data_IF_553195561557
#
_entry.id   IF_553195561557
#
_cell.length_a   1.000
_cell.length_b   1.000
_cell.length_c   1.000
_cell.angle_alpha   90.00
_cell.angle_beta   90.00
_cell.angle_gamma   90.00
#
_symmetry.space_group_name_H-M   'P 1'
#
loop_
_entity.id
_entity.type
_entity.pdbx_description
1 polymer ?
#
# COMPACT_ATOMS: atom_id res chain seq x y z
N UNK A 1 -17.43 -21.48 12.14
CA UNK A 1 -18.06 -20.31 11.25
C UNK A 1 -16.85 -20.07 10.39
N UNK A 2 -16.98 -20.17 8.80
CA UNK A 2 -16.14 -19.79 7.94
C UNK A 2 -15.17 -17.85 8.35
N UNK A 3 -14.64 -17.59 8.80
CA UNK A 3 -14.06 -15.98 9.00
C UNK A 3 -13.75 -16.08 7.88
N UNK A 4 -15.00 -15.57 7.05
CA UNK A 4 -15.11 -14.94 5.56
C UNK A 4 -15.01 -13.42 6.16
N UNK A 5 -14.75 -12.49 4.98
CA UNK A 5 -15.27 -11.63 4.99
C UNK A 5 -16.31 -11.07 4.47
N UNK A 6 -17.34 -10.73 5.89
CA UNK A 6 -18.75 -10.79 5.43
C UNK A 6 -18.62 -9.24 5.48
N UNK A 7 -20.32 -9.10 5.00
CA UNK A 7 -20.78 -8.12 5.09
C UNK A 7 -20.94 -6.88 6.40
N UNK A 8 -21.03 -7.70 7.20
CA UNK A 8 -20.76 -7.21 8.89
C UNK A 8 -19.02 -6.41 8.93
N UNK A 9 -18.61 -7.62 8.79
CA UNK A 9 -16.83 -7.38 9.01
C UNK A 9 -17.19 -5.68 7.86
N UNK A 10 -17.38 -5.48 7.07
CA UNK A 10 -17.59 -4.55 5.99
C UNK A 10 -17.87 -2.92 7.13
N UNK A 11 -19.34 -3.11 7.07
CA UNK A 11 -20.50 -2.40 7.82
C UNK A 11 -19.07 -1.74 9.31
N UNK A 12 -18.57 -2.58 10.14
CA UNK A 12 -18.00 -2.50 11.21
C UNK A 12 -16.52 -1.42 11.10
N UNK A 13 -15.95 -2.52 9.70
CA UNK A 13 -15.01 -1.43 9.08
C UNK A 13 -14.98 0.21 8.84
N UNK A 14 -16.22 0.44 8.40
CA UNK A 14 -16.78 1.42 7.71
C UNK A 14 -17.20 2.42 8.49
N UNK A 15 -17.67 2.29 10.08
CA UNK A 15 -17.88 2.95 11.08
C UNK A 15 -16.66 3.11 11.58
N UNK A 16 -15.81 2.40 11.88
CA UNK A 16 -14.58 2.56 12.33
C UNK A 16 -13.36 3.68 11.70
N UNK A 17 -13.63 3.18 10.22
CA UNK A 17 -13.10 4.31 8.99
C UNK A 17 -14.04 5.97 9.26
N UNK A 18 -14.90 6.10 9.54
CA UNK A 18 -15.79 7.15 9.78
C UNK A 18 -15.04 7.62 11.33
N UNK A 19 -15.10 7.26 11.99
CA UNK A 19 -14.11 7.65 13.65
C UNK A 19 -13.33 8.04 13.00
N UNK A 20 -12.08 6.88 12.34
CA UNK A 20 -10.44 7.32 11.75
C UNK A 20 -10.49 9.07 11.32
N UNK A 21 -11.38 8.98 9.94
CA UNK A 21 -11.22 10.17 8.94
C UNK A 21 -12.00 11.38 9.94
N UNK A 22 -11.48 12.34 10.30
CA UNK A 22 -12.01 13.39 10.76
C UNK A 22 -12.37 14.29 9.65
N UNK A 23 -13.70 14.85 9.33
CA UNK A 23 -14.06 16.09 8.53
C UNK A 23 -13.13 16.72 8.17
N UNK A 24 -13.12 17.07 6.86
CA UNK A 24 -12.15 17.89 5.88
C UNK A 24 -11.46 19.10 6.21
N UNK A 25 -11.43 19.35 7.12
CA UNK A 25 -10.80 20.81 7.80
C UNK A 25 -10.55 20.52 9.03
N UNK A 26 -9.56 20.29 9.28
CA UNK A 26 -7.95 19.27 10.58
C UNK A 26 -7.11 18.93 10.18
N UNK A 27 -5.53 18.89 10.43
CA UNK A 27 -4.51 18.71 10.30
C UNK A 27 -4.40 17.13 9.76
N UNK A 28 -5.68 16.42 9.38
CA UNK A 28 -5.60 15.04 8.75
C UNK A 28 -5.72 15.23 7.41
N UNK A 29 -6.48 16.79 6.73
CA UNK A 29 -6.23 16.82 5.55
C UNK A 29 -4.97 17.18 4.71
N UNK A 30 -3.93 18.08 5.68
CA UNK A 30 -2.96 18.46 5.61
C UNK A 30 -2.04 17.14 5.28
N UNK A 31 -2.41 16.43 5.91
CA UNK A 31 -1.29 15.04 6.00
C UNK A 31 -2.08 14.49 4.67
N UNK A 32 -3.16 14.26 4.16
CA UNK A 32 -3.66 13.40 3.42
C UNK A 32 -3.29 14.39 1.82
N UNK A 33 -3.13 15.55 1.72
CA UNK A 33 -3.07 16.54 0.73
C UNK A 33 -1.34 16.14 0.35
N UNK A 34 -0.70 16.43 1.49
CA UNK A 34 0.80 16.06 1.49
C UNK A 34 1.19 14.82 0.71
N UNK A 35 0.18 13.65 1.19
CA UNK A 35 0.87 12.27 0.89
C UNK A 35 0.24 12.56 -1.13
N UNK A 36 -0.88 12.58 -0.91
CA UNK A 36 -1.14 12.86 -2.57
C UNK A 36 0.03 13.86 -3.47
N UNK A 37 0.40 15.49 -3.05
CA UNK A 37 1.70 15.78 -3.65
C UNK A 37 2.73 15.14 -3.35
N UNK A 38 2.79 13.71 -2.78
CA UNK A 38 4.02 13.30 -2.83
C UNK A 38 3.97 12.25 -3.63
N UNK A 39 2.92 11.65 -3.82
CA UNK A 39 2.76 10.24 -4.49
C UNK A 39 2.49 11.11 -6.04
N UNK A 40 1.93 12.25 -6.76
CA UNK A 40 1.99 13.15 -7.88
C UNK A 40 3.61 13.33 -8.15
N UNK A 41 4.24 14.05 -7.01
CA UNK A 41 5.68 14.38 -7.18
C UNK A 41 6.41 12.54 -7.82
N UNK A 42 6.20 11.81 -6.73
CA UNK A 42 7.09 10.56 -7.20
C UNK A 42 6.86 9.42 -8.46
N UNK A 43 5.23 9.80 -9.17
CA UNK A 43 4.99 9.20 -10.47
C UNK A 43 5.93 10.15 -11.71
N UNK A 44 5.56 11.57 -11.01
CA UNK A 44 6.28 12.52 -11.95
C UNK A 44 7.89 11.94 -12.38
N UNK A 45 8.66 12.06 -11.03
CA UNK A 45 9.38 11.87 -11.13
C UNK A 45 10.06 10.27 -11.96
N UNK A 46 9.45 9.19 -11.42
CA UNK A 46 9.43 8.29 -12.13
C UNK A 46 9.98 8.14 -13.85
N UNK A 47 8.46 9.24 -14.05
CA UNK A 47 8.57 9.44 -15.79
C UNK A 47 9.71 10.24 -16.30
N UNK A 48 10.23 11.09 -15.08
CA UNK A 48 11.28 11.57 -15.86
C UNK A 48 12.62 10.83 -15.35
N UNK A 49 12.74 10.38 -14.58
CA UNK A 49 13.96 9.05 -14.78
C UNK A 49 13.74 7.92 -15.64
N UNK A 50 12.54 7.45 -16.15
CA UNK A 50 12.54 6.43 -17.69
C UNK A 50 13.15 7.70 -18.59
N UNK A 51 12.33 8.50 -18.89
CA UNK A 51 12.76 9.43 -19.67
C UNK A 51 14.47 9.44 -19.53
N UNK A 52 15.56 10.39 -19.21
CA UNK A 52 16.87 10.29 -18.54
C UNK A 52 17.38 8.64 -19.16
N UNK A 53 16.89 7.57 -18.27
CA UNK A 53 17.08 5.92 -18.50
C UNK A 53 17.25 6.04 -20.31
N UNK A 54 16.24 6.20 -20.81
CA UNK A 54 15.83 6.18 -22.07
C UNK A 54 17.01 7.44 -23.09
N UNK A 55 17.72 8.71 -22.34
CA UNK A 55 18.73 9.24 -23.17
C UNK A 55 20.04 8.50 -22.88
N UNK A 56 20.35 8.25 -21.49
CA UNK A 56 21.30 7.57 -21.44
C UNK A 56 21.54 6.58 -22.28
N UNK A 57 20.47 5.28 -22.60
CA UNK A 57 20.94 4.65 -23.38
C UNK A 57 20.77 4.79 -25.19
N UNK A 58 20.34 5.68 -25.60
CA UNK A 58 20.58 6.61 -26.94
C UNK A 58 21.60 7.32 -26.48
N UNK A 59 22.14 7.94 -26.43
CA UNK A 59 23.26 8.60 -26.02
C UNK A 59 24.59 7.47 -26.04
N UNK A 60 24.57 6.52 -25.55
CA UNK A 60 25.10 5.34 -25.17
C UNK A 60 25.32 4.47 -26.81
N UNK A 61 24.25 4.32 -27.31
CA UNK A 61 24.01 3.69 -28.53
C UNK A 61 25.04 4.81 -29.84
N UNK A 62 24.65 5.91 -29.37
CA UNK A 62 25.16 7.09 -30.62
C UNK A 62 26.68 7.63 -30.18
N UNK A 63 27.29 6.45 -29.23
CA UNK A 63 28.64 6.84 -29.16
C UNK A 63 29.12 8.07 -28.70
N UNK A 64 28.75 8.87 -28.11
CA UNK A 64 28.76 10.13 -27.92
C UNK A 64 28.85 10.62 -25.99
N UNK A 65 30.38 9.71 -26.00
CA UNK A 65 30.80 10.20 -24.78
C UNK A 65 30.65 11.87 -23.49
N UNK A 66 30.54 12.74 -24.33
CA UNK A 66 30.01 14.11 -23.89
C UNK A 66 29.08 14.10 -23.21
N UNK A 67 28.01 13.60 -24.04
CA UNK A 67 26.36 13.63 -23.88
C UNK A 67 25.64 12.27 -23.36
N UNK A 68 26.60 11.28 -23.08
CA UNK A 68 26.52 10.40 -21.82
C UNK A 68 26.89 10.70 -20.47
N UNK A 69 27.96 11.30 -20.13
CA UNK A 69 28.56 11.88 -18.93
C UNK A 69 27.71 13.09 -18.75
N UNK A 70 26.86 14.17 -19.26
CA UNK A 70 26.25 15.02 -19.12
C UNK A 70 24.65 14.37 -18.47
N UNK A 71 24.34 13.47 -19.68
CA UNK A 71 22.94 12.70 -19.02
C UNK A 71 23.09 12.13 -17.91
N UNK A 72 23.70 11.35 -17.47
CA UNK A 72 24.81 10.50 -16.45
C UNK A 72 24.39 11.61 -14.92
N UNK A 73 25.58 12.90 -15.42
CA UNK A 73 25.51 14.06 -14.14
C UNK A 73 23.81 14.21 -13.70
N UNK A 74 23.01 14.55 -14.85
CA UNK A 74 21.12 14.82 -14.29
C UNK A 74 21.10 13.93 -13.57
N UNK A 75 21.70 12.56 -14.26
CA UNK A 75 20.86 11.28 -13.20
C UNK A 75 20.81 11.15 -12.24
N UNK A 76 22.19 11.94 -11.84
CA UNK A 76 22.46 11.61 -10.24
C UNK A 76 22.22 13.04 -9.45
N UNK A 77 21.97 13.83 -10.17
CA UNK A 77 21.47 14.89 -9.70
C UNK A 77 19.66 14.59 -9.27
N UNK A 78 19.25 14.32 -10.01
CA UNK A 78 17.66 13.48 -9.53
C UNK A 78 17.49 13.17 -8.81
N UNK A 79 18.00 11.85 -8.62
CA UNK A 79 18.33 10.80 -7.71
C UNK A 79 18.58 11.12 -6.38
N UNK A 80 18.86 12.09 -6.06
CA UNK A 80 18.79 12.35 -4.39
C UNK A 80 17.17 13.35 -4.06
N UNK A 81 16.90 13.90 -5.00
CA UNK A 81 15.24 14.26 -4.81
C UNK A 81 14.46 13.64 -4.86
N UNK A 82 14.43 11.95 -5.73
CA UNK A 82 13.56 11.22 -5.42
C UNK A 82 13.93 10.11 -4.10
N UNK A 83 14.90 9.65 -3.72
CA UNK A 83 15.53 9.19 -2.61
C UNK A 83 14.64 10.03 -1.59
N UNK A 84 14.85 11.58 -1.37
CA UNK A 84 13.69 12.35 -0.44
C UNK A 84 12.34 11.81 -0.36
N UNK A 85 12.07 12.16 -1.34
CA UNK A 85 10.55 12.03 -2.06
C UNK A 85 10.24 10.90 -1.59
N UNK A 86 10.37 9.56 -1.91
CA UNK A 86 10.18 8.60 -1.69
C UNK A 86 10.39 8.18 0.40
N UNK A 87 11.58 8.69 0.66
CA UNK A 87 11.31 8.95 2.35
C UNK A 87 10.74 9.87 2.82
N UNK A 88 10.37 10.78 2.60
CA UNK A 88 9.38 12.10 3.04
C UNK A 88 7.61 10.61 2.89
N UNK A 89 7.47 9.83 1.77
CA UNK A 89 6.61 9.54 1.64
C UNK A 89 6.04 8.30 2.65
N UNK A 90 6.94 7.71 3.24
CA UNK A 90 7.02 6.59 3.99
C UNK A 90 7.21 7.46 5.45
N UNK A 91 7.64 8.55 5.67
CA UNK A 91 7.69 9.38 7.09
C UNK A 91 5.73 9.86 6.95
N UNK A 92 5.32 10.47 6.10
CA UNK A 92 3.91 10.60 6.42
C UNK A 92 3.00 9.52 6.42
N UNK A 93 3.16 8.42 6.13
CA UNK A 93 2.54 7.15 5.98
C UNK A 93 2.60 6.84 7.74
N UNK A 94 3.62 6.76 8.19
CA UNK A 94 3.70 6.30 9.85
C UNK A 94 3.35 7.36 10.05
N UNK A 95 2.74 8.72 9.92
CA UNK A 95 2.43 9.85 10.68
C UNK A 95 1.52 9.93 10.63
N UNK A 96 0.40 9.69 9.65
CA UNK A 96 -0.88 9.18 9.19
C UNK A 96 -0.87 7.86 10.45
N UNK A 97 -0.23 6.72 10.34
CA UNK A 97 -0.88 5.70 11.20
C UNK A 97 -0.77 6.68 12.62
N UNK A 98 0.31 6.68 13.08
CA UNK A 98 0.33 7.52 14.57
C UNK A 98 -1.42 8.24 14.91
N UNK A 99 -1.53 9.41 13.93
CA UNK A 99 -2.19 10.26 14.17
C UNK A 99 -4.03 9.15 14.00
N UNK A 100 -4.05 8.06 13.28
CA UNK A 100 -4.95 7.15 13.31
C UNK A 100 -4.99 6.58 14.87
N UNK A 101 -3.93 5.92 15.05
CA UNK A 101 -3.58 5.00 16.66
C UNK A 101 -4.83 5.81 17.96
N UNK A 102 -3.66 7.28 17.53
CA UNK A 102 -4.32 8.52 18.81
C UNK A 102 -5.45 9.07 18.91
N UNK A 103 -6.13 8.71 17.36
CA UNK A 103 -7.86 9.13 17.74
C UNK A 103 -8.13 8.10 18.27
N UNK A 104 -8.34 6.50 17.75
CA UNK A 104 -9.01 5.46 18.15
C UNK A 104 -8.51 5.39 19.34
N UNK A 105 -7.56 5.20 19.98
CA UNK A 105 -6.94 4.75 21.47
C UNK A 105 -7.92 5.65 22.30
N UNK A 106 -7.96 6.80 21.59
CA UNK A 106 -8.45 7.91 22.86
C UNK A 106 -10.01 7.74 22.72
N UNK A 107 -10.90 7.18 21.66
CA UNK A 107 -12.42 7.42 21.41
C UNK A 107 -12.54 5.32 22.04
N UNK A 108 -11.49 4.99 22.35
CA UNK A 108 -11.90 3.45 22.97
C UNK A 108 -12.03 3.41 24.48
N UNK A 109 -10.93 4.07 24.84
CA UNK A 109 -10.90 4.71 26.07
C UNK A 109 -11.69 5.96 26.99
N UNK A 110 -12.33 6.75 25.90
CA UNK A 110 -13.51 7.39 26.23
C UNK A 110 -15.21 6.64 26.19
N UNK A 111 -14.86 5.76 25.51
CA UNK A 111 -16.22 4.99 25.22
C UNK A 111 -15.96 4.30 26.69
N UNK A 112 -14.40 3.04 27.22
CA UNK A 112 -14.45 2.37 28.28
C UNK A 112 -14.73 2.84 29.73
N UNK A 113 -14.53 4.09 29.71
CA UNK A 113 -14.46 4.66 30.92
C UNK A 113 -15.66 5.50 31.23
N UNK A 114 -16.66 5.28 30.37
CA UNK A 114 -18.10 6.54 30.09
C UNK A 114 -18.91 5.45 30.53
N UNK A 115 -19.96 5.86 31.72
CA UNK A 115 -20.93 5.09 32.17
C UNK A 115 -20.68 3.40 32.88
N UNK A 116 -19.59 3.55 33.24
CA UNK A 116 -19.26 2.41 34.88
C UNK A 116 -18.87 1.46 33.46
N UNK A 117 -18.84 1.14 32.17
CA UNK A 117 -18.93 0.29 30.93
C UNK A 117 -17.36 -0.63 31.47
N UNK A 118 -16.57 -0.13 32.11
CA UNK A 118 -15.58 -0.88 32.55
C UNK A 118 -15.82 -2.17 33.27
N UNK A 119 -17.07 -1.97 34.15
CA UNK A 119 -17.59 -2.86 35.46
C UNK A 119 -18.15 -3.21 34.42
N UNK A 120 -19.07 -3.54 34.19
CA UNK A 120 -20.21 -4.10 32.98
C UNK A 120 -19.60 -5.11 32.23
N UNK A 121 -18.27 -5.06 31.84
CA UNK A 121 -17.66 -5.44 30.36
C UNK A 121 -17.22 -6.63 31.45
N UNK A 122 -16.41 -5.98 32.48
CA UNK A 122 -15.49 -6.91 33.63
C UNK A 122 -16.46 -7.78 33.93
N UNK A 123 -17.54 -7.72 34.51
CA UNK A 123 -18.44 -8.50 35.49
C UNK A 123 -19.19 -9.01 34.96
N UNK A 124 -19.83 -8.49 33.96
CA UNK A 124 -21.18 -8.74 33.47
C UNK A 124 -20.88 -9.33 32.25
N UNK A 125 -20.59 -9.44 31.24
CA UNK A 125 -19.84 -9.67 29.65
C UNK A 125 -18.95 -10.72 29.61
N UNK A 126 -18.97 -11.92 30.24
CA UNK A 126 -18.11 -12.92 29.08
C UNK A 126 -17.60 -12.89 27.85
N UNK A 127 -18.55 -12.15 27.07
CA UNK A 127 -18.12 -11.75 25.79
C UNK A 127 -16.66 -11.79 25.09
N UNK A 128 -16.31 -10.97 26.00
CA UNK A 128 -15.30 -10.01 26.20
C UNK A 128 -13.94 -10.46 26.71
N UNK A 129 -13.28 -11.74 26.64
CA UNK A 129 -12.40 -12.27 27.28
C UNK A 129 -11.15 -11.61 27.78
N UNK A 130 -10.73 -10.62 27.25
CA UNK A 130 -9.66 -9.57 27.46
C UNK A 130 -9.39 -8.30 27.00
N UNK A 131 -10.22 -7.79 27.58
CA UNK A 131 -10.74 -6.18 27.28
C UNK A 131 -9.21 -5.07 26.71
N UNK A 132 -8.63 -5.60 28.11
CA UNK A 132 -7.29 -4.61 28.69
C UNK A 132 -6.15 -4.89 27.26
N UNK A 133 -6.42 -6.10 26.72
CA UNK A 133 -5.36 -6.33 25.86
C UNK A 133 -6.07 -6.33 24.53
N UNK A 134 -7.30 -5.42 24.23
CA UNK A 134 -8.29 -5.23 23.17
C UNK A 134 -8.14 -3.64 23.12
N UNK A 135 -7.58 -3.04 24.03
CA UNK A 135 -7.48 -1.46 24.24
C UNK A 135 -6.34 -1.33 23.81
N UNK A 136 -5.51 -1.63 24.48
CA UNK A 136 -3.72 -1.55 23.88
C UNK A 136 -3.29 -2.38 22.51
N UNK A 137 -3.34 -3.81 22.62
CA UNK A 137 -2.26 -4.22 21.74
C UNK A 137 -2.92 -4.70 20.18
N UNK A 138 -4.43 -4.60 20.64
CA UNK A 138 -5.32 -4.85 19.17
C UNK A 138 -5.88 -3.63 18.51
N UNK A 139 -6.08 -2.47 19.52
CA UNK A 139 -5.61 -1.00 18.59
C UNK A 139 -4.88 -0.72 18.05
N UNK A 140 -3.99 -0.78 18.78
CA UNK A 140 -2.43 -0.86 17.85
C UNK A 140 -2.34 -1.27 16.49
N UNK A 141 -2.16 -2.61 16.39
CA UNK A 141 -1.86 -3.62 15.64
C UNK A 141 -2.90 -3.54 14.37
N UNK A 142 -4.47 -3.43 14.50
CA UNK A 142 -4.91 -3.05 13.70
C UNK A 142 -5.13 -1.54 13.46
N UNK A 143 -4.91 -0.09 14.09
CA UNK A 143 -4.82 1.24 12.92
C UNK A 143 -3.37 0.70 12.53
N UNK A 144 -2.10 0.25 13.11
CA UNK A 144 -1.02 -0.21 11.83
C UNK A 144 -1.43 -0.76 10.90
N UNK A 145 -2.20 -1.71 10.56
CA UNK A 145 -2.52 -2.96 9.84
C UNK A 145 -2.98 -2.01 8.45
N UNK A 146 -4.09 -0.92 9.05
CA UNK A 146 -5.43 -0.75 8.45
C UNK A 146 -4.42 0.71 7.82
N UNK A 147 -3.48 1.41 8.20
CA UNK A 147 -2.77 2.54 7.78
C UNK A 147 -1.93 1.78 6.42
N UNK A 148 -1.52 0.89 6.69
CA UNK A 148 -0.43 0.25 6.06
C UNK A 148 -1.31 -0.67 4.43
N UNK A 149 -2.63 -0.87 4.74
CA UNK A 149 -3.68 -1.60 3.90
C UNK A 149 -4.17 -0.28 2.81
N UNK A 150 -4.08 1.31 3.49
CA UNK A 150 -4.65 2.12 2.78
C UNK A 150 -3.72 2.40 2.03
N UNK A 151 -2.65 2.93 2.38
CA UNK A 151 -1.37 3.21 1.49
C UNK A 151 -0.90 2.01 0.52
N UNK A 152 -1.14 0.85 0.62
CA UNK A 152 -0.89 -0.42 -0.23
C UNK A 152 -2.04 -0.39 -1.31
N UNK A 153 -3.15 -0.23 -1.08
CA UNK A 153 -4.23 0.11 -1.88
C UNK A 153 -3.78 1.56 -2.93
N UNK A 154 -3.67 2.49 -2.05
CA UNK A 154 -3.82 4.01 -2.61
C UNK A 154 -2.58 4.25 -3.37
N UNK A 155 -1.32 3.91 -3.12
CA UNK A 155 0.01 3.72 -4.05
C UNK A 155 -0.31 3.41 -5.49
N UNK A 156 -0.63 2.05 -5.57
CA UNK A 156 -1.39 1.41 -7.06
C UNK A 156 -2.55 2.12 -7.83
N UNK A 157 -3.64 2.73 -7.26
CA UNK A 157 -4.07 3.51 -7.73
C UNK A 157 -3.96 4.19 -8.11
N UNK A 158 -3.24 5.77 -7.58
CA UNK A 158 -2.20 6.39 -7.83
C UNK A 158 -1.63 6.31 -9.20
N UNK A 159 -0.59 5.43 -8.65
CA UNK A 159 0.08 4.65 -10.17
C UNK A 159 -0.33 4.42 -11.20
N UNK A 160 -1.39 3.73 -11.16
CA UNK A 160 -2.36 3.30 -12.25
C UNK A 160 -2.49 4.47 -13.38
N UNK A 161 -3.57 5.44 -12.39
CA UNK A 161 -4.19 6.76 -13.12
C UNK A 161 -3.00 7.73 -13.37
N UNK A 162 -1.79 7.78 -12.85
CA UNK A 162 -0.90 9.03 -13.59
C UNK A 162 -0.28 8.39 -14.44
N UNK A 163 0.69 7.22 -14.39
CA UNK A 163 1.03 6.21 -15.59
C UNK A 163 -0.20 6.10 -16.78
N UNK A 164 -1.76 5.78 -16.70
CA UNK A 164 -2.52 5.98 -17.66
C UNK A 164 -2.65 7.33 -18.33
N UNK A 165 -2.52 8.50 -17.48
CA UNK A 165 -2.74 9.53 -17.90
C UNK A 165 -1.12 10.12 -19.08
N UNK A 166 -0.46 9.51 -17.85
CA UNK A 166 0.84 10.06 -18.60
C UNK A 166 1.11 9.81 -20.49
N UNK A 167 0.97 8.25 -20.26
CA UNK A 167 0.98 7.62 -21.31
C UNK A 167 -0.14 8.31 -22.85
N UNK A 168 -1.78 8.50 -21.96
CA UNK A 168 -2.49 9.26 -23.20
C UNK A 168 -1.67 10.13 -23.55
N UNK A 169 -1.80 11.33 -22.96
CA UNK A 169 -0.98 12.48 -23.24
C UNK A 169 0.60 12.51 -23.76
N UNK A 170 1.62 11.23 -23.67
CA UNK A 170 2.75 11.19 -24.59
C UNK A 170 2.13 10.39 -25.59
N UNK A 171 1.17 10.17 -25.83
CA UNK A 171 0.65 9.21 -27.42
C UNK A 171 -0.07 10.56 -27.86
N UNK A 172 -0.56 11.36 -27.73
CA UNK A 172 -1.10 12.55 -28.18
C UNK A 172 -0.10 13.83 -28.65
N UNK A 173 0.82 13.80 -27.75
CA UNK A 173 2.07 14.75 -28.02
C UNK A 173 2.87 14.18 -29.17
N UNK A 174 3.09 12.78 -28.92
CA UNK A 174 3.68 12.20 -30.48
C UNK A 174 2.78 12.21 -31.71
N UNK A 175 1.38 11.77 -31.84
CA UNK A 175 0.44 11.93 -32.40
C UNK A 175 0.69 13.66 -33.33
N UNK A 176 0.50 14.53 -32.06
CA UNK A 176 0.72 16.07 -32.97
C UNK A 176 1.83 16.55 -33.17
N UNK A 177 3.19 15.76 -33.00
CA UNK A 177 4.40 16.81 -33.05
C UNK A 177 4.84 15.44 -34.73
N UNK A 178 4.22 14.72 -34.93
CA UNK A 178 4.77 13.47 -35.91
C UNK A 178 3.46 13.71 -36.94
N UNK A 179 2.45 13.72 -37.06
CA UNK A 179 1.93 13.38 -38.06
C UNK A 179 1.70 11.67 -38.59
N UNK A 180 2.57 10.89 -37.88
CA UNK A 180 2.63 9.16 -38.29
C UNK A 180 1.23 8.88 -37.66
N UNK A 181 0.24 8.13 -38.46
CA UNK A 181 -0.76 7.03 -38.33
C UNK A 181 -0.69 5.86 -37.44
N UNK A 182 1.19 5.20 -37.50
CA UNK A 182 1.74 4.02 -37.67
C UNK A 182 1.98 3.50 -36.31
N UNK A 183 2.22 4.84 -35.56
CA UNK A 183 3.28 4.52 -34.11
C UNK A 183 2.27 3.58 -33.08
N UNK A 184 1.06 4.35 -32.81
CA UNK A 184 0.27 3.70 -32.13
C UNK A 184 -0.37 2.56 -31.39
N UNK A 185 -0.47 1.73 -33.02
CA UNK A 185 -0.68 0.24 -33.20
C UNK A 185 0.31 -0.56 -32.64
N UNK A 186 1.54 -0.52 -32.74
CA UNK A 186 2.56 -1.07 -32.63
C UNK A 186 2.66 -1.05 -30.96
N UNK A 187 2.70 0.30 -30.40
CA UNK A 187 2.61 0.26 -28.67
C UNK A 187 1.76 -0.23 -28.21
N UNK A 188 0.24 -0.44 -28.33
CA UNK A 188 -0.98 -1.38 -28.14
C UNK A 188 -0.38 -2.87 -28.13
N UNK A 189 0.24 -3.31 -29.83
CA UNK A 189 0.11 -4.74 -29.52
C UNK A 189 1.33 -5.24 -28.38
N UNK A 190 2.70 -4.33 -28.33
CA UNK A 190 3.25 -4.60 -27.56
C UNK A 190 2.61 -4.73 -26.37
N UNK A 191 2.33 -3.53 -25.36
CA UNK A 191 1.29 -3.79 -24.18
C UNK A 191 0.18 -5.20 -23.89
N UNK A 192 -0.65 -5.10 -25.22
CA UNK A 192 -1.55 -6.38 -25.14
C UNK A 192 -0.74 -7.64 -25.22
N UNK A 193 0.24 -7.76 -25.63
CA UNK A 193 1.27 -9.07 -25.75
C UNK A 193 2.14 -8.94 -24.50
N UNK A 194 2.57 -8.42 -23.61
CA UNK A 194 3.15 -8.14 -22.32
C UNK A 194 1.98 -8.27 -21.20
N UNK A 195 0.86 -8.21 -20.88
CA UNK A 195 -0.28 -8.40 -20.33
C UNK A 195 -0.53 -10.04 -20.52
N UNK A 196 -1.03 -10.82 -22.06
CA UNK A 196 -1.00 -11.80 -22.05
C UNK A 196 0.36 -12.71 -21.26
N UNK A 197 1.65 -12.82 -22.10
CA UNK A 197 2.61 -12.70 -21.16
C UNK A 197 3.05 -12.99 -19.48
N UNK A 198 2.13 -11.79 -18.92
CA UNK A 198 2.18 -11.98 -17.52
C UNK A 198 1.02 -12.56 -17.07
N UNK A 199 -0.03 -12.53 -17.93
CA UNK A 199 -0.98 -13.48 -17.04
C UNK A 199 -0.93 -15.04 -17.75
N UNK A 200 0.25 -15.41 -18.10
CA UNK A 200 0.24 -16.97 -18.82
C UNK A 200 1.50 -17.55 -17.86
N UNK A 201 2.42 -16.36 -17.92
CA UNK A 201 3.50 -16.41 -16.57
C UNK A 201 3.56 -16.36 -14.80
N UNK A 202 2.35 -15.51 -14.79
CA UNK A 202 1.82 -15.62 -12.88
C UNK A 202 1.31 -17.21 -12.89
N UNK A 203 1.98 -17.13 -11.93
CA UNK A 203 1.96 -18.85 -11.21
C UNK A 203 0.67 -18.10 -10.35
N UNK A 204 -0.11 -19.51 -10.31
CA UNK A 204 -1.44 -19.87 -9.64
C UNK A 204 -0.97 -19.50 -8.11
N UNK A 205 -0.67 -18.33 -7.65
CA UNK A 205 -0.53 -17.30 -6.56
C UNK A 205 -1.37 -17.83 -5.21
N UNK A 206 -2.84 -18.16 -5.55
CA UNK A 206 -4.08 -18.58 -4.72
C UNK A 206 -3.54 -19.92 -4.19
N UNK A 207 -3.76 -20.74 -5.30
CA UNK A 207 -3.16 -22.14 -4.84
C UNK A 207 -1.89 -22.81 -3.93
N UNK A 208 -0.91 -21.91 -4.16
CA UNK A 208 0.54 -21.76 -3.48
C UNK A 208 0.09 -21.19 -1.86
N UNK A 209 -0.23 -20.20 -1.98
CA UNK A 209 -0.75 -19.74 -0.57
C UNK A 209 -1.55 -20.02 0.22
N UNK A 210 -2.68 -20.91 -0.80
CA UNK A 210 -3.82 -21.54 0.06
C UNK A 210 -3.22 -23.33 0.52
N UNK A 211 -1.73 -23.67 0.07
CA UNK A 211 -0.97 -24.85 0.12
C UNK A 211 -0.28 -25.00 1.34
N UNK A 212 0.60 -23.24 1.36
CA UNK A 212 1.35 -22.72 2.49
C UNK A 212 0.72 -22.76 3.85
N UNK A 213 -0.49 -22.16 3.91
CA UNK A 213 -1.49 -22.00 4.63
C UNK A 213 -1.84 -23.09 5.31
N UNK A 214 -2.07 -24.24 4.75
CA UNK A 214 -2.46 -25.87 5.38
C UNK A 214 -1.18 -26.22 5.44
N UNK A 215 0.01 -26.20 4.93
CA UNK A 215 0.55 -26.78 5.77
C UNK A 215 1.51 -25.96 6.94
N UNK A 216 1.17 -24.90 7.05
CA UNK A 216 1.56 -23.80 8.18
C UNK A 216 0.27 -24.31 9.43
N UNK A 217 -0.97 -24.41 9.17
CA UNK A 217 -1.69 -25.12 9.78
C UNK A 217 -1.19 -26.34 10.52
N UNK A 218 -0.86 -27.40 10.10
CA UNK A 218 -0.52 -28.57 10.07
C UNK A 218 0.43 -28.78 11.11
N UNK A 219 1.54 -27.75 10.78
CA UNK A 219 2.73 -27.75 11.89
C UNK A 219 2.45 -26.93 13.26
N UNK A 220 1.37 -25.88 13.37
CA UNK A 220 0.84 -25.34 14.32
C UNK A 220 0.19 -26.34 15.04
N UNK A 221 -0.61 -27.23 14.31
CA UNK A 221 -1.39 -28.69 14.84
C UNK A 221 -0.99 -29.48 15.55
N UNK A 222 0.45 -29.86 14.79
CA UNK A 222 1.08 -30.79 15.47
C UNK A 222 1.75 -30.31 16.93
N UNK A 223 2.16 -28.95 16.59
CA UNK A 223 3.19 -28.32 17.53
C UNK A 223 2.10 -28.69 18.97
N UNK A 224 0.74 -27.77 19.02
CA UNK A 224 0.07 -28.34 20.08
C UNK A 224 -0.26 -29.19 20.53
N UNK A 225 -0.24 -30.41 19.57
CA UNK A 225 -0.40 -31.72 20.37
C UNK A 225 0.91 -32.27 21.06
N UNK A 226 2.28 -31.80 20.71
CA UNK A 226 3.16 -31.94 21.27
C UNK A 226 3.21 -31.36 22.58
N UNK A 227 2.96 -30.43 22.64
CA UNK A 227 2.67 -29.68 24.37
C UNK A 227 1.52 -30.08 25.03
N UNK A 228 0.72 -30.54 24.68
CA UNK A 228 -0.74 -31.06 25.07
C UNK A 228 -0.32 -32.42 25.76
N UNK A 229 0.33 -33.30 25.14
CA UNK A 229 0.90 -34.55 25.27
C UNK A 229 2.13 -34.77 26.10
N UNK A 230 3.04 -33.53 26.28
CA UNK A 230 4.39 -33.88 26.51
C UNK A 230 4.59 -34.35 28.11
N UNK A 231 3.54 -34.21 28.71
CA UNK A 231 3.50 -35.44 29.90
C UNK A 231 3.22 -36.87 29.56
N UNK A 232 2.74 -36.94 28.59
CA UNK A 232 2.81 -38.81 28.34
C UNK A 232 3.84 -39.24 27.49
N UNK A 233 4.79 -38.07 26.73
CA UNK A 233 5.76 -38.07 25.93
C UNK A 233 7.33 -38.39 26.80
N UNK A 234 6.80 -37.80 28.14
CA UNK A 234 8.24 -37.47 29.04
C UNK A 234 8.28 -38.88 30.07
#
# INVERSE_FOLDING_TARGET
>A
SSIGINKQFFNQLLVIIKILIPRLRSDSFVLFITHLTALISRTFLSVYIARLDGAIVKSLVQRNPRDFIRTISIFLTVAIPASFINSFIKFAESKLALAFRSKLTRYAYDSYFRNQTYYRISNLDTRLLTPDQNLTDDIETFTTTLTHLFSHLTKPFFDIAVVSWTLVVMVLEKKRARGLKEVPILTIIVIFMTFLALRKLSPRFGKLVSEEARRRGLLRFAHTRIITNAEEIA
#
